data_IF_957848731735
#
_entry.id   IF_957848731735
#
_cell.length_a   1.000
_cell.length_b   1.000
_cell.length_c   1.000
_cell.angle_alpha   90.00
_cell.angle_beta   90.00
_cell.angle_gamma   90.00
#
_symmetry.space_group_name_H-M   'P 1'
#
loop_
_entity.id
_entity.type
_entity.pdbx_description
1 polymer ?
#
# COMPACT_ATOMS: atom_id res chain seq x y z
N UNK A 1 36.75 47.30 -20.26
CA UNK A 1 36.21 46.46 -19.26
C UNK A 1 35.09 46.03 -19.68
N UNK A 2 35.18 44.64 -19.72
CA UNK A 2 34.10 43.50 -19.99
C UNK A 2 33.04 43.30 -18.97
N UNK A 3 31.68 43.47 -19.76
CA UNK A 3 30.85 43.07 -18.39
C UNK A 3 30.37 41.32 -18.18
N UNK A 4 30.54 40.96 -17.38
CA UNK A 4 29.87 39.42 -16.87
C UNK A 4 28.52 39.34 -16.96
N UNK A 5 28.80 38.55 -18.30
CA UNK A 5 27.27 37.41 -18.11
C UNK A 5 26.96 36.78 -16.94
N UNK A 6 26.03 36.89 -16.32
CA UNK A 6 25.70 35.46 -15.47
C UNK A 6 24.72 34.71 -16.10
N UNK A 7 25.82 33.48 -16.52
CA UNK A 7 24.66 32.53 -17.22
C UNK A 7 23.60 31.84 -16.19
N UNK A 8 22.72 31.52 -16.45
CA UNK A 8 21.17 31.23 -16.22
C UNK A 8 22.03 29.30 -16.05
N UNK A 9 21.95 29.13 -15.03
CA UNK A 9 22.25 27.59 -14.61
C UNK A 9 20.84 26.99 -15.20
N UNK A 10 20.42 26.17 -16.16
CA UNK A 10 19.58 25.65 -16.93
C UNK A 10 19.29 24.56 -15.91
N UNK A 11 17.52 24.63 -15.71
CA UNK A 11 17.27 24.20 -14.24
C UNK A 11 17.16 22.42 -15.13
N UNK A 12 17.78 21.45 -14.44
CA UNK A 12 17.46 20.15 -14.29
C UNK A 12 16.38 19.51 -14.54
N UNK A 13 16.06 19.33 -15.64
CA UNK A 13 14.24 18.55 -15.61
C UNK A 13 14.60 17.77 -14.79
N UNK A 14 13.39 17.58 -13.76
CA UNK A 14 12.92 16.37 -12.79
C UNK A 14 12.84 15.63 -13.70
N UNK A 15 13.52 13.99 -13.76
CA UNK A 15 12.79 13.00 -14.22
C UNK A 15 11.93 12.80 -13.56
N UNK A 16 10.84 12.62 -14.19
CA UNK A 16 9.43 12.57 -13.69
C UNK A 16 9.86 10.74 -13.75
N UNK A 17 10.45 10.65 -12.09
CA UNK A 17 10.24 8.69 -11.57
C UNK A 17 9.33 8.28 -12.14
N UNK A 18 8.79 7.43 -12.58
CA UNK A 18 7.78 6.18 -13.05
C UNK A 18 7.20 5.72 -12.02
N UNK A 19 5.62 6.00 -11.88
CA UNK A 19 5.04 5.78 -11.07
C UNK A 19 5.66 4.10 -10.37
N UNK A 20 4.93 3.81 -8.83
CA UNK A 20 5.26 2.02 -8.52
C UNK A 20 4.48 0.89 -9.61
N UNK A 21 3.55 1.32 -9.83
CA UNK A 21 2.74 0.81 -10.72
C UNK A 21 3.30 0.47 -12.13
N UNK A 22 3.89 1.71 -12.55
CA UNK A 22 4.56 1.88 -13.71
C UNK A 22 5.40 1.14 -13.44
N UNK A 23 6.48 0.98 -12.48
CA UNK A 23 7.46 -0.09 -12.51
C UNK A 23 7.30 -1.50 -12.65
N UNK A 24 5.70 -2.00 -12.09
CA UNK A 24 5.70 -3.52 -12.03
C UNK A 24 5.06 -3.80 -13.37
N UNK A 25 4.32 -2.84 -14.32
CA UNK A 25 4.02 -2.96 -15.56
C UNK A 25 5.23 -3.38 -16.23
N UNK A 26 6.93 -2.13 -16.36
CA UNK A 26 7.18 -2.36 -16.99
C UNK A 26 8.26 -3.74 -16.81
N UNK A 27 8.03 -4.01 -15.55
CA UNK A 27 8.99 -5.42 -14.92
C UNK A 27 7.96 -6.73 -15.92
N UNK A 28 6.53 -6.74 -15.84
CA UNK A 28 5.83 -7.92 -16.02
C UNK A 28 6.02 -7.80 -17.59
N UNK A 29 6.21 -6.66 -18.49
CA UNK A 29 6.28 -6.46 -19.84
C UNK A 29 7.19 -7.07 -20.19
N UNK A 30 8.22 -7.77 -19.63
CA UNK A 30 9.94 -7.81 -19.85
C UNK A 30 9.76 -9.64 -19.98
N UNK A 31 8.39 -9.97 -19.03
CA UNK A 31 8.61 -11.29 -18.76
C UNK A 31 7.79 -12.44 -19.83
N UNK A 32 8.09 -13.42 -20.27
CA UNK A 32 7.01 -14.05 -21.56
C UNK A 32 7.08 -15.78 -20.61
N UNK A 33 5.94 -15.89 -20.42
CA UNK A 33 6.01 -18.13 -20.29
C UNK A 33 6.48 -18.22 -21.48
N UNK A 34 7.23 -19.80 -20.68
CA UNK A 34 7.96 -20.05 -21.80
C UNK A 34 6.24 -21.36 -22.46
N UNK A 35 5.65 -21.39 -21.90
CA UNK A 35 4.56 -23.05 -22.29
C UNK A 35 3.43 -22.16 -23.02
N UNK A 36 3.24 -22.31 -24.66
CA UNK A 36 2.34 -21.78 -24.87
C UNK A 36 0.64 -21.90 -24.66
N UNK A 37 -0.06 -22.73 -23.55
CA UNK A 37 -1.17 -22.46 -22.55
C UNK A 37 -0.74 -21.43 -22.02
N UNK A 38 0.02 -20.70 -21.47
CA UNK A 38 0.66 -19.88 -20.55
C UNK A 38 0.51 -18.35 -21.27
N UNK A 39 1.08 -18.46 -22.05
CA UNK A 39 1.13 -17.26 -23.13
C UNK A 39 -0.57 -17.16 -24.39
N UNK A 40 -1.31 -18.16 -24.23
CA UNK A 40 -2.92 -18.07 -24.35
C UNK A 40 -3.78 -17.21 -23.59
N UNK A 41 -3.48 -17.46 -22.18
CA UNK A 41 -4.16 -17.49 -20.57
C UNK A 41 -4.17 -15.50 -20.76
N UNK A 42 -2.71 -15.50 -20.92
CA UNK A 42 -2.30 -14.40 -21.21
C UNK A 42 -3.43 -13.39 -21.89
N UNK A 43 -2.70 -13.62 -23.28
CA UNK A 43 -3.11 -12.81 -24.24
C UNK A 43 -4.61 -12.82 -24.29
N UNK A 44 -5.39 -14.30 -23.81
CA UNK A 44 -7.20 -13.95 -23.65
C UNK A 44 -7.53 -12.82 -22.61
N UNK A 45 -6.21 -12.67 -21.30
CA UNK A 45 -6.37 -11.49 -20.30
C UNK A 45 -6.46 -10.42 -21.20
N UNK A 46 -5.70 -10.15 -21.41
CA UNK A 46 -5.54 -8.78 -22.41
C UNK A 46 -6.26 -8.37 -23.37
N UNK A 47 -6.59 -9.94 -24.04
CA UNK A 47 -8.06 -9.27 -25.43
C UNK A 47 -9.24 -9.31 -24.65
N UNK A 48 -9.64 -9.83 -23.52
CA UNK A 48 -10.80 -9.57 -22.40
C UNK A 48 -10.54 -8.21 -21.64
N UNK A 49 -9.17 -7.56 -21.59
CA UNK A 49 -9.59 -5.83 -21.13
C UNK A 49 -9.84 -4.79 -22.26
N UNK A 50 -8.72 -5.11 -22.88
CA UNK A 50 -8.68 -3.98 -24.35
C UNK A 50 -9.01 -4.28 -25.24
N UNK A 51 -9.22 -5.73 -25.71
CA UNK A 51 -9.46 -6.39 -27.50
C UNK A 51 -10.57 -5.74 -27.39
N UNK A 52 -10.66 -5.15 -28.82
CA UNK A 52 -12.00 -5.03 -29.42
C UNK A 52 -12.03 -6.02 -31.12
N UNK A 53 -13.07 -6.46 -31.36
CA UNK A 53 -12.77 -7.34 -32.89
C UNK A 53 -13.37 -5.87 -33.36
N UNK A 54 -13.39 -5.24 -34.39
CA UNK A 54 -14.12 -4.51 -34.84
C UNK A 54 -13.99 -4.81 -36.67
N UNK A 55 -15.16 -3.93 -37.28
CA UNK A 55 -15.51 -4.66 -39.34
C UNK A 55 -15.71 -3.01 -39.27
N UNK A 56 -15.08 -2.78 -40.56
CA UNK A 56 -14.83 -1.80 -40.80
C UNK A 56 -14.75 -1.94 -42.61
N UNK A 57 -16.13 -1.49 -43.04
CA UNK A 57 -16.16 -1.88 -44.76
C UNK A 57 -16.24 -3.63 -44.90
N UNK A 58 -16.49 -4.75 -44.59
CA UNK A 58 -16.51 -5.89 -44.57
C UNK A 58 -14.75 -6.55 -44.44
N UNK A 59 -13.92 -5.58 -43.81
CA UNK A 59 -12.97 -6.45 -42.91
C UNK A 59 -13.17 -6.33 -41.38
N UNK A 60 -12.81 -7.13 -41.21
CA UNK A 60 -12.66 -7.70 -40.21
C UNK A 60 -11.19 -6.97 -38.90
N UNK A 61 -11.14 -6.77 -38.27
CA UNK A 61 -9.71 -6.44 -37.62
C UNK A 61 -9.80 -6.21 -35.65
N UNK A 62 -8.93 -7.25 -35.52
CA UNK A 62 -8.79 -7.78 -33.89
C UNK A 62 -7.73 -6.43 -33.61
N UNK A 63 -8.10 -5.48 -32.72
CA UNK A 63 -7.07 -4.54 -32.10
C UNK A 63 -7.46 -3.96 -30.57
N UNK A 64 -5.94 -3.88 -30.03
CA UNK A 64 -5.94 -3.51 -28.78
C UNK A 64 -5.34 -1.78 -28.48
N UNK A 65 -6.18 -1.63 -27.57
CA UNK A 65 -6.34 0.04 -27.82
C UNK A 65 -5.42 0.56 -26.07
N UNK A 66 -4.50 1.07 -25.98
CA UNK A 66 -3.64 1.39 -24.47
C UNK A 66 -2.83 2.48 -24.89
N UNK A 67 -2.81 2.93 -23.30
CA UNK A 67 -1.85 3.94 -23.44
C UNK A 67 -0.30 3.49 -22.40
N UNK A 68 -0.38 2.71 -22.51
CA UNK A 68 0.90 2.12 -21.62
C UNK A 68 1.58 1.00 -22.57
N UNK A 69 3.05 1.76 -22.91
CA UNK A 69 3.82 1.01 -23.76
C UNK A 69 4.21 0.24 -23.58
N UNK A 70 4.52 -0.38 -22.20
CA UNK A 70 4.88 -1.71 -21.51
C UNK A 70 3.74 -2.95 -22.45
N UNK A 71 2.73 -2.85 -21.69
CA UNK A 71 1.33 -3.72 -22.26
C UNK A 71 1.17 -3.45 -24.02
N UNK A 72 1.35 -2.59 -25.04
CA UNK A 72 1.68 -2.64 -25.72
C UNK A 72 3.00 -3.53 -26.57
N UNK A 73 4.36 -3.65 -25.74
CA UNK A 73 5.56 -4.31 -26.54
C UNK A 73 4.64 -5.75 -26.31
N UNK A 74 4.12 -6.23 -24.64
CA UNK A 74 4.67 -7.34 -24.65
C UNK A 74 3.59 -7.95 -25.68
N UNK A 75 1.95 -7.59 -25.57
CA UNK A 75 1.17 -7.83 -26.61
C UNK A 75 1.55 -8.21 -28.02
N UNK A 76 2.16 -7.13 -28.39
CA UNK A 76 3.01 -7.21 -29.41
C UNK A 76 4.09 -8.42 -29.96
N UNK A 77 4.32 -8.53 -28.94
CA UNK A 77 5.73 -10.00 -29.11
C UNK A 77 5.03 -11.22 -28.56
N UNK A 78 3.53 -11.01 -27.69
CA UNK A 78 3.35 -12.57 -27.67
C UNK A 78 2.25 -12.81 -28.74
N UNK A 79 1.98 -12.16 -29.80
CA UNK A 79 1.37 -12.17 -30.99
C UNK A 79 2.34 -12.92 -32.02
N UNK A 80 3.43 -11.98 -31.86
CA UNK A 80 4.47 -12.78 -32.62
C UNK A 80 4.43 -13.96 -32.50
N UNK A 81 5.29 -14.79 -31.00
CA UNK A 81 5.88 -15.94 -30.56
C UNK A 81 4.67 -16.90 -30.46
N UNK A 82 3.59 -16.77 -30.02
CA UNK A 82 2.57 -17.75 -30.19
C UNK A 82 1.65 -17.67 -31.63
N UNK A 83 1.81 -16.98 -32.49
CA UNK A 83 0.97 -16.97 -33.53
C UNK A 83 2.02 -17.00 -35.04
N UNK A 84 2.47 -16.45 -34.62
CA UNK A 84 3.19 -15.80 -35.99
C UNK A 84 2.92 -15.26 -36.82
N UNK A 85 2.13 -13.88 -36.18
CA UNK A 85 1.11 -13.18 -36.46
C UNK A 85 1.97 -11.70 -37.18
N UNK A 86 1.40 -11.75 -38.15
CA UNK A 86 1.76 -10.18 -38.46
C UNK A 86 1.26 -8.60 -38.16
N UNK A 87 1.29 -8.39 -36.84
CA UNK A 87 0.34 -7.51 -36.43
C UNK A 87 0.93 -5.82 -36.19
N UNK A 88 0.68 -4.95 -36.60
CA UNK A 88 0.95 -3.78 -36.89
C UNK A 88 0.42 -2.75 -35.78
N UNK A 89 2.20 -1.75 -35.48
CA UNK A 89 1.53 -0.93 -34.15
C UNK A 89 1.32 0.69 -34.77
N UNK A 90 -0.06 1.29 -34.56
CA UNK A 90 0.17 2.86 -34.58
C UNK A 90 0.16 3.63 -33.67
N UNK A 91 0.50 4.51 -33.24
CA UNK A 91 0.56 5.44 -32.13
C UNK A 91 -0.33 6.56 -32.95
N UNK A 92 -1.67 6.87 -31.88
CA UNK A 92 -2.57 7.41 -32.08
C UNK A 92 -1.96 9.21 -30.64
N UNK A 93 -2.42 10.27 -31.46
CA UNK A 93 -2.35 11.18 -30.45
C UNK A 93 -3.29 11.88 -30.26
N UNK A 94 -4.26 12.11 -29.17
CA UNK A 94 -5.51 12.38 -28.90
C UNK A 94 -5.44 14.06 -28.92
N UNK A 95 -6.08 14.95 -30.27
CA UNK A 95 -5.71 16.21 -30.06
C UNK A 95 -6.42 16.94 -29.35
N UNK A 96 -7.54 16.45 -28.54
CA UNK A 96 -8.06 17.39 -27.06
C UNK A 96 -7.63 17.01 -26.07
N UNK A 97 -6.46 16.14 -25.78
CA UNK A 97 -6.01 16.09 -24.57
C UNK A 97 -4.69 15.92 -24.94
N UNK A 98 -3.63 16.93 -24.66
CA UNK A 98 -2.35 17.38 -24.96
C UNK A 98 -1.33 16.77 -24.62
N UNK A 99 -1.55 15.45 -24.31
CA UNK A 99 -0.49 14.68 -23.83
C UNK A 99 -0.55 12.31 -24.08
N UNK A 100 -1.74 12.77 -24.18
CA UNK A 100 -1.84 10.64 -24.09
C UNK A 100 -1.86 10.31 -25.42
N UNK A 101 -0.51 9.64 -25.79
CA UNK A 101 -0.35 8.79 -26.54
C UNK A 101 -1.12 7.26 -26.69
N UNK A 102 -2.04 7.33 -27.30
CA UNK A 102 -2.63 5.46 -27.56
C UNK A 102 -2.08 4.95 -28.63
N UNK A 103 -1.64 3.86 -28.23
CA UNK A 103 -0.88 2.37 -29.00
C UNK A 103 -2.09 1.86 -29.35
N UNK A 104 -2.08 1.49 -30.76
CA UNK A 104 -2.96 0.69 -30.95
C UNK A 104 -2.58 -0.81 -32.14
N UNK A 105 -2.37 -1.62 -31.64
CA UNK A 105 -1.80 -2.78 -32.35
C UNK A 105 -3.07 -3.54 -32.76
N UNK A 106 -3.08 -3.76 -34.19
CA UNK A 106 -3.99 -4.40 -35.09
C UNK A 106 -3.26 -5.72 -35.96
N UNK A 107 -4.36 -6.42 -36.00
CA UNK A 107 -4.34 -7.49 -36.73
C UNK A 107 -5.21 -7.63 -37.67
N UNK A 108 -4.67 -7.80 -38.92
CA UNK A 108 -6.00 -7.21 -40.09
C UNK A 108 -6.26 -8.71 -41.06
N UNK A 109 -5.27 -9.64 -40.98
CA UNK A 109 -5.33 -10.83 -41.70
C UNK A 109 -6.36 -11.71 -41.34
N UNK A 110 -7.06 -11.84 -42.18
CA UNK A 110 -8.60 -12.87 -41.44
C UNK A 110 -8.35 -14.38 -40.75
N UNK A 111 -7.15 -15.24 -41.75
CA UNK A 111 -7.20 -16.62 -41.29
C UNK A 111 -5.99 -16.22 -39.66
N UNK A 112 -5.20 -15.42 -39.48
CA UNK A 112 -4.88 -15.08 -37.94
C UNK A 112 -5.75 -14.52 -37.21
N UNK A 113 -6.31 -13.70 -37.44
CA UNK A 113 -7.57 -12.95 -36.73
C UNK A 113 -8.55 -14.45 -36.09
N UNK A 114 -8.73 -15.40 -37.82
CA UNK A 114 -9.54 -16.75 -37.24
C UNK A 114 -8.62 -17.58 -36.13
N UNK A 115 -7.53 -17.65 -36.20
CA UNK A 115 -6.53 -18.49 -35.68
C UNK A 115 -6.47 -17.95 -34.14
N UNK A 116 -6.06 -16.44 -34.12
CA UNK A 116 -6.29 -16.05 -32.38
C UNK A 116 -7.49 -15.78 -31.81
N UNK A 117 -8.73 -15.92 -32.40
CA UNK A 117 -9.91 -16.58 -32.25
C UNK A 117 -10.56 -17.34 -31.25
N UNK A 118 -9.76 -18.68 -32.17
CA UNK A 118 -10.33 -20.12 -31.98
C UNK A 118 -9.64 -20.55 -30.61
N UNK A 119 -8.51 -19.97 -30.76
CA UNK A 119 -7.32 -20.21 -29.64
C UNK A 119 -7.41 -19.96 -28.50
N UNK A 120 -8.20 -18.50 -27.97
CA UNK A 120 -8.67 -17.76 -27.17
C UNK A 120 -10.29 -18.29 -26.47
N UNK A 121 -10.87 -18.98 -27.56
CA UNK A 121 -11.79 -19.25 -27.30
C UNK A 121 -13.09 -18.13 -27.62
N UNK A 122 -13.30 -17.53 -28.43
CA UNK A 122 -13.93 -16.49 -28.37
C UNK A 122 -14.16 -16.74 -30.06
N UNK A 123 -14.09 -17.87 -30.70
CA UNK A 123 -14.69 -18.32 -32.24
C UNK A 123 -15.32 -19.77 -31.45
N UNK A 124 -15.99 -20.93 -32.46
CA UNK A 124 -15.70 -22.25 -32.74
C UNK A 124 -15.48 -22.06 -34.20
N UNK A 125 -15.33 -23.81 -34.14
CA UNK A 125 -14.64 -24.42 -35.44
C UNK A 125 -15.53 -23.55 -36.85
N UNK A 126 -17.07 -23.73 -36.24
CA UNK A 126 -17.79 -23.24 -37.27
C UNK A 126 -18.03 -21.33 -37.64
N UNK A 127 -17.32 -20.87 -36.80
CA UNK A 127 -16.61 -19.63 -36.74
C UNK A 127 -17.77 -18.24 -36.20
N UNK A 128 -18.44 -19.25 -35.14
CA UNK A 128 -19.25 -18.24 -34.78
C UNK A 128 -19.04 -17.89 -33.10
N UNK A 129 -19.46 -16.32 -33.19
CA UNK A 129 -18.70 -16.17 -31.91
C UNK A 129 -19.67 -16.82 -30.68
N UNK A 130 -18.52 -17.04 -29.98
CA UNK A 130 -19.21 -17.73 -28.24
C UNK A 130 -18.77 -16.77 -27.34
N UNK A 131 -18.25 -16.10 -27.46
CA UNK A 131 -17.73 -14.88 -26.50
C UNK A 131 -18.65 -15.19 -25.44
N UNK A 132 -19.03 -15.14 -23.93
CA UNK A 132 -20.00 -15.09 -22.88
C UNK A 132 -19.25 -13.73 -22.26
N UNK A 133 -20.15 -12.72 -22.08
CA UNK A 133 -20.05 -11.73 -21.84
C UNK A 133 -18.60 -11.10 -20.91
N UNK A 134 -17.41 -10.90 -21.28
CA UNK A 134 -16.15 -10.35 -21.40
C UNK A 134 -15.32 -11.24 -20.11
N UNK A 135 -16.33 -12.69 -20.31
CA UNK A 135 -15.42 -13.52 -19.48
C UNK A 135 -14.19 -14.98 -20.49
N UNK A 136 -13.27 -15.31 -19.92
CA UNK A 136 -12.21 -15.61 -20.38
C UNK A 136 -13.40 -17.23 -20.33
N UNK A 137 -12.91 -18.13 -21.36
CA UNK A 137 -12.93 -19.79 -21.30
C UNK A 137 -12.35 -19.93 -19.96
N UNK A 138 -12.82 -21.12 -19.48
CA UNK A 138 -12.23 -21.84 -18.45
C UNK A 138 -10.83 -22.73 -18.43
N UNK A 139 -11.36 -23.11 -20.45
CA UNK A 139 -10.31 -24.14 -20.54
C UNK A 139 -9.49 -23.85 -20.68
N UNK A 140 -9.10 -22.17 -20.59
CA UNK A 140 -7.48 -21.37 -20.74
C UNK A 140 -6.99 -21.28 -19.08
N UNK A 141 -7.85 -21.37 -18.23
CA UNK A 141 -7.27 -21.27 -16.75
C UNK A 141 -7.43 -22.49 -16.08
N UNK A 142 -7.37 -23.40 -16.77
CA UNK A 142 -7.29 -24.98 -15.55
C UNK A 142 -6.31 -25.11 -15.04
N UNK A 143 -5.03 -24.73 -15.66
CA UNK A 143 -3.35 -24.79 -15.12
C UNK A 143 -3.66 -23.56 -14.22
N UNK A 144 -2.68 -24.03 -13.07
CA UNK A 144 -2.61 -22.28 -12.12
C UNK A 144 -1.47 -21.75 -12.66
N UNK A 145 -0.45 -22.10 -14.08
CA UNK A 145 0.25 -21.38 -14.30
C UNK A 145 -0.60 -20.42 -15.38
N UNK A 146 -0.99 -21.27 -15.73
CA UNK A 146 -2.36 -20.13 -16.86
C UNK A 146 -3.10 -19.29 -15.94
N UNK A 147 -3.72 -19.61 -14.80
CA UNK A 147 -4.35 -18.30 -13.88
C UNK A 147 -3.13 -17.44 -13.41
N UNK A 148 -1.69 -17.82 -13.39
CA UNK A 148 -0.91 -16.37 -13.41
C UNK A 148 -0.85 -15.77 -14.17
N UNK A 149 -0.51 -16.14 -15.07
CA UNK A 149 -0.80 -15.72 -16.71
C UNK A 149 -1.66 -14.94 -16.64
N UNK A 150 -2.79 -15.29 -16.53
CA UNK A 150 -4.33 -14.09 -16.97
C UNK A 150 -4.19 -13.17 -15.85
N UNK A 151 -3.93 -13.06 -14.28
CA UNK A 151 -3.74 -12.35 -13.60
C UNK A 151 -2.78 -11.16 -14.22
N UNK A 152 -1.47 -12.01 -14.52
CA UNK A 152 -0.41 -10.79 -15.33
C UNK A 152 -1.17 -10.02 -16.29
N UNK A 153 -1.33 -10.78 -17.24
CA UNK A 153 -2.45 -9.98 -18.48
C UNK A 153 -3.44 -8.96 -18.08
N UNK A 154 -4.33 -9.56 -17.21
CA UNK A 154 -5.37 -8.49 -16.56
C UNK A 154 -4.95 -7.56 -15.73
N UNK A 155 -3.73 -7.37 -14.95
CA UNK A 155 -2.94 -6.24 -14.74
C UNK A 155 -2.29 -5.21 -15.23
N UNK A 156 -1.66 -5.90 -16.30
CA UNK A 156 -1.18 -5.05 -17.34
C UNK A 156 -1.92 -4.46 -18.38
N UNK A 157 -3.03 -4.63 -18.10
CA UNK A 157 -4.35 -3.93 -19.14
C UNK A 157 -5.26 -3.12 -18.22
N UNK A 158 -5.48 -3.21 -17.27
CA UNK A 158 -6.29 -2.40 -16.32
C UNK A 158 -5.93 -2.76 -14.67
N UNK A 159 -5.03 -3.25 -14.43
CA UNK A 159 -4.77 -2.92 -12.86
C UNK A 159 -3.81 -1.63 -13.03
N UNK A 160 -3.59 -1.23 -11.68
CA UNK A 160 -2.99 -0.15 -10.54
C UNK A 160 -2.69 -0.48 -9.49
N UNK A 161 -1.04 -0.02 -9.08
CA UNK A 161 -1.34 0.06 -7.50
C UNK A 161 -0.78 1.41 -6.78
N UNK A 162 -0.94 1.73 -5.75
CA UNK A 162 -0.58 2.60 -4.95
C UNK A 162 0.64 2.47 -4.89
N UNK A 163 1.70 3.81 -4.46
CA UNK A 163 3.33 3.95 -4.08
C UNK A 163 2.96 3.38 -2.26
N UNK A 164 3.44 2.14 -2.38
CA UNK A 164 3.88 1.61 -1.08
C UNK A 164 3.96 2.49 -0.13
N UNK A 165 5.01 3.16 0.09
CA UNK A 165 5.27 4.45 0.85
C UNK A 165 3.91 5.24 1.35
N UNK A 166 3.18 5.58 0.67
CA UNK A 166 1.70 5.70 0.72
C UNK A 166 0.95 5.15 1.45
N UNK A 167 0.21 3.93 0.73
CA UNK A 167 -0.92 3.10 1.06
C UNK A 167 -0.24 1.94 0.30
N UNK A 168 -1.03 0.51 0.94
CA UNK A 168 -1.31 -0.57 0.43
C UNK A 168 -2.67 -0.56 -0.09
N UNK A 169 -2.48 -0.94 -2.09
CA UNK A 169 -4.17 -0.69 -2.53
C UNK A 169 -3.25 -1.20 -4.06
N UNK A 170 -4.08 -2.52 -4.32
CA UNK A 170 -3.82 -2.67 -6.02
C UNK A 170 -5.14 -3.15 -6.05
N UNK A 171 -5.79 -2.37 -7.64
CA UNK A 171 -6.88 -2.79 -7.97
C UNK A 171 -6.59 -3.01 -9.27
N UNK A 172 -8.00 -4.20 -10.25
CA UNK A 172 -8.08 -4.19 -11.47
C UNK A 172 -9.64 -3.77 -11.86
N UNK A 173 -9.38 -3.18 -12.95
CA UNK A 173 -10.91 -2.42 -13.27
C UNK A 173 -11.59 -3.35 -14.34
N UNK A 174 -12.57 -3.75 -13.69
CA UNK A 174 -13.48 -4.16 -14.92
C UNK A 174 -14.89 -3.68 -15.53
N UNK A 175 -14.77 -4.04 -16.70
CA UNK A 175 -15.80 -3.51 -17.77
C UNK A 175 -17.58 -3.88 -17.17
N UNK A 176 -17.36 -4.95 -16.30
CA UNK A 176 -19.19 -5.82 -16.07
C UNK A 176 -18.60 -6.68 -14.88
N UNK A 177 -19.73 -6.51 -14.17
CA UNK A 177 -19.77 -7.79 -13.41
C UNK A 177 -18.95 -8.84 -13.40
N UNK A 178 -19.60 -9.60 -14.31
CA UNK A 178 -19.24 -10.92 -14.99
C UNK A 178 -17.66 -10.89 -14.88
N UNK A 179 -16.95 -10.09 -15.44
CA UNK A 179 -15.41 -10.24 -15.49
C UNK A 179 -15.12 -10.04 -14.36
N UNK A 180 -15.47 -8.76 -13.39
CA UNK A 180 -14.95 -8.91 -11.88
C UNK A 180 -15.24 -9.96 -11.05
N UNK A 181 -15.88 -10.94 -11.01
CA UNK A 181 -16.22 -12.00 -10.48
C UNK A 181 -15.47 -13.14 -11.05
N UNK A 182 -15.48 -13.47 -12.38
CA UNK A 182 -14.27 -14.34 -12.54
C UNK A 182 -12.90 -14.12 -12.27
N UNK A 183 -12.63 -12.61 -12.35
CA UNK A 183 -11.06 -12.35 -11.87
C UNK A 183 -11.00 -12.44 -10.26
N UNK A 184 -12.11 -12.32 -9.56
CA UNK A 184 -11.85 -12.48 -7.98
C UNK A 184 -11.95 -13.76 -7.84
N UNK A 185 -12.76 -15.09 -8.61
CA UNK A 185 -12.27 -16.40 -8.52
C UNK A 185 -11.15 -16.83 -8.49
N UNK A 186 -10.32 -16.23 -9.82
CA UNK A 186 -9.20 -16.80 -9.99
C UNK A 186 -7.90 -16.20 -8.80
N UNK A 187 -8.07 -14.91 -8.57
CA UNK A 187 -6.97 -14.41 -7.69
C UNK A 187 -7.23 -14.97 -6.31
N UNK A 188 -8.62 -15.47 -5.50
CA UNK A 188 -8.81 -15.76 -4.25
C UNK A 188 -8.94 -17.41 -4.73
N UNK A 189 -8.49 -18.29 -5.48
CA UNK A 189 -7.77 -19.88 -5.88
C UNK A 189 -6.39 -19.61 -5.47
N UNK A 190 -6.07 -18.31 -5.12
CA UNK A 190 -4.53 -19.00 -4.40
C UNK A 190 -4.70 -18.55 -3.18
N UNK A 191 -5.88 -18.54 -2.45
CA UNK A 191 -6.20 -18.15 -0.71
C UNK A 191 -6.28 -16.93 -0.41
N UNK A 192 -5.91 -15.77 -1.75
CA UNK A 192 -6.38 -14.53 -1.21
C UNK A 192 -7.27 -14.00 -1.30
N UNK A 193 -8.07 -12.83 -0.40
CA UNK A 193 -9.40 -12.53 -0.21
C UNK A 193 -9.69 -10.95 -0.88
N UNK A 194 -9.58 -11.15 -2.19
CA UNK A 194 -9.91 -9.89 -3.23
C UNK A 194 -11.36 -9.73 -3.17
N UNK A 195 -11.68 -8.55 -3.10
CA UNK A 195 -13.06 -7.65 -2.72
C UNK A 195 -13.58 -7.08 -4.09
N UNK A 196 -14.93 -6.83 -4.83
CA UNK A 196 -15.37 -6.30 -5.46
C UNK A 196 -16.26 -5.19 -4.87
N UNK A 197 -16.10 -4.12 -5.54
CA UNK A 197 -16.93 -2.81 -5.41
C UNK A 197 -16.84 -2.19 -6.83
N UNK A 198 -18.27 -1.23 -6.85
CA UNK A 198 -18.97 -1.07 -8.25
C UNK A 198 -18.47 0.42 -7.94
N UNK A 199 -18.25 1.37 -8.95
CA UNK A 199 -17.70 2.60 -9.37
C UNK A 199 -18.31 3.01 -10.34
N UNK A 200 -19.19 3.77 -10.55
CA UNK A 200 -20.31 4.11 -11.63
C UNK A 200 -20.09 2.83 -12.26
N UNK A 201 -19.85 3.16 -13.31
CA UNK A 201 -20.49 1.66 -14.16
C UNK A 201 -19.48 1.18 -14.60
N UNK A 202 -18.29 0.64 -13.49
CA UNK A 202 -17.26 -0.05 -13.80
C UNK A 202 -17.28 -1.07 -12.33
N UNK A 203 -16.63 -2.30 -12.47
CA UNK A 203 -16.07 -2.58 -11.08
C UNK A 203 -14.70 -3.30 -10.71
N UNK A 204 -14.37 -3.21 -9.67
CA UNK A 204 -12.93 -2.78 -9.34
C UNK A 204 -13.20 -4.09 -8.30
N UNK A 205 -11.78 -4.63 -8.74
CA UNK A 205 -11.52 -5.96 -7.62
C UNK A 205 -10.47 -5.89 -7.38
N UNK A 206 -10.11 -5.87 -5.82
CA UNK A 206 -8.44 -5.01 -5.05
C UNK A 206 -8.48 -5.70 -4.06
N UNK A 207 -6.89 -5.53 -3.45
CA UNK A 207 -6.56 -6.30 -2.57
C UNK A 207 -5.99 -5.08 -1.56
N UNK A 208 -6.17 -4.53 -0.20
CA UNK A 208 -5.51 -3.68 0.73
C UNK A 208 -4.91 -4.14 1.86
N UNK A 209 -4.52 -5.10 2.03
CA UNK A 209 -3.53 -5.68 2.83
C UNK A 209 -2.14 -5.95 2.56
N UNK A 210 -1.20 -5.61 2.47
CA UNK A 210 0.16 -5.30 2.21
C UNK A 210 0.78 -7.17 1.96
N UNK A 211 0.53 -8.10 2.83
CA UNK A 211 0.64 -9.11 2.62
C UNK A 211 0.38 -9.93 1.88
N UNK A 212 -1.37 -9.81 1.41
CA UNK A 212 -1.95 -10.26 0.37
C UNK A 212 -1.35 -9.72 -1.22
N UNK A 213 -0.55 -8.07 -1.19
CA UNK A 213 -0.48 -7.72 -2.32
C UNK A 213 1.37 -8.28 -2.56
N UNK A 214 2.00 -8.82 -1.41
CA UNK A 214 3.09 -9.07 -2.32
C UNK A 214 3.04 -10.86 -2.59
N UNK A 215 2.11 -11.51 -1.66
CA UNK A 215 1.28 -12.53 -2.52
C UNK A 215 0.87 -12.48 -4.04
N UNK A 216 0.46 -11.43 -4.43
CA UNK A 216 0.08 -10.89 -5.86
C UNK A 216 1.21 -10.64 -6.74
N UNK A 217 2.24 -10.08 -6.07
CA UNK A 217 3.18 -9.41 -6.80
C UNK A 217 4.29 -10.93 -7.37
N UNK A 218 4.11 -11.79 -6.75
CA UNK A 218 4.83 -13.02 -6.65
C UNK A 218 4.31 -13.99 -7.65
N UNK A 219 2.78 -13.92 -7.36
CA UNK A 219 2.27 -15.08 -8.28
C UNK A 219 1.90 -13.93 -9.84
N UNK A 220 2.09 -12.70 -9.82
CA UNK A 220 2.47 -12.17 -11.40
C UNK A 220 3.76 -12.55 -11.27
N UNK A 221 4.59 -12.95 -10.70
CA UNK A 221 6.23 -13.19 -10.93
C UNK A 221 7.06 -11.67 -10.99
N UNK A 222 6.53 -10.59 -10.39
CA UNK A 222 7.13 -9.50 -10.58
C UNK A 222 7.92 -9.27 -9.06
N UNK A 223 9.35 -9.92 -9.35
CA UNK A 223 9.92 -10.19 -7.97
C UNK A 223 10.80 -9.11 -7.50
N UNK A 224 11.44 -8.20 -8.47
CA UNK A 224 11.82 -6.55 -8.29
C UNK A 224 10.55 -6.02 -7.03
N UNK A 225 9.88 -5.69 -7.66
CA UNK A 225 9.17 -4.68 -7.14
C UNK A 225 8.06 -5.25 -5.77
N UNK A 226 8.36 -7.14 -6.12
CA UNK A 226 8.06 -7.50 -4.50
C UNK A 226 8.96 -6.95 -3.50
N UNK A 227 10.25 -7.26 -3.77
CA UNK A 227 11.51 -7.21 -3.08
C UNK A 227 11.15 -5.29 -2.62
N UNK A 228 11.26 -4.49 -3.77
CA UNK A 228 10.54 -3.24 -3.19
C UNK A 228 9.43 -2.85 -1.78
N UNK A 229 8.82 -3.51 -2.56
CA UNK A 229 7.32 -2.95 -1.55
C UNK A 229 7.95 -3.95 0.09
N UNK A 230 8.49 -5.44 0.17
CA UNK A 230 8.89 -5.60 1.52
C UNK A 230 9.66 -4.93 2.06
N UNK A 231 10.75 -4.44 1.29
CA UNK A 231 11.79 -3.32 1.70
C UNK A 231 11.39 -1.95 2.78
N UNK A 232 9.90 -1.86 1.57
CA UNK A 232 9.46 -0.35 2.29
C UNK A 232 8.59 -0.67 3.43
N UNK A 233 7.75 -1.97 3.76
CA UNK A 233 7.15 -2.97 4.81
C UNK A 233 8.09 -2.69 5.75
N UNK A 234 9.12 -3.58 6.15
CA UNK A 234 9.78 -3.88 6.84
C UNK A 234 10.93 -2.00 7.63
N UNK A 235 10.84 -1.24 6.67
CA UNK A 235 11.31 -0.24 7.34
C UNK A 235 10.17 0.62 8.23
N UNK A 236 8.64 0.68 7.54
CA UNK A 236 7.53 1.18 8.12
C UNK A 236 7.47 0.49 9.20
N UNK A 237 7.24 -1.38 9.81
CA UNK A 237 7.21 -2.18 10.80
C UNK A 237 8.90 -1.12 12.05
N UNK A 238 9.47 -0.87 11.42
CA UNK A 238 10.67 -0.36 12.52
C UNK A 238 10.65 1.12 13.15
N UNK A 239 10.01 2.00 11.77
CA UNK A 239 9.56 3.57 12.41
C UNK A 239 8.44 3.12 13.26
N UNK A 240 7.15 2.52 13.01
CA UNK A 240 6.57 2.34 13.99
C UNK A 240 6.96 1.89 15.58
N UNK A 241 7.78 0.53 15.54
CA UNK A 241 8.13 0.37 16.71
C UNK A 241 8.56 1.03 17.32
N UNK A 242 9.78 1.86 16.75
CA UNK A 242 10.88 2.89 17.68
C UNK A 242 9.74 4.52 17.95
N UNK A 243 8.46 4.66 17.51
CA UNK A 243 7.55 5.24 17.68
C UNK A 243 7.07 5.27 18.73
N UNK A 244 6.61 3.81 18.57
CA UNK A 244 5.58 3.46 20.10
C UNK A 244 6.41 2.98 21.13
N UNK A 245 7.77 2.41 21.05
CA UNK A 245 8.98 3.14 22.25
C UNK A 245 8.89 4.38 22.71
N UNK A 246 9.16 5.39 22.10
CA UNK A 246 9.78 6.64 22.46
C UNK A 246 7.96 7.33 23.11
N UNK A 247 7.32 7.00 22.41
CA UNK A 247 5.61 7.76 22.52
C UNK A 247 5.23 7.01 24.07
N UNK A 248 5.76 5.55 24.26
CA UNK A 248 5.44 5.02 25.48
C UNK A 248 6.39 5.68 26.83
N UNK A 249 7.73 5.71 26.24
CA UNK A 249 9.04 6.62 27.40
C UNK A 249 8.44 7.81 27.79
N UNK A 250 7.66 8.38 26.52
CA UNK A 250 7.47 10.34 27.04
C UNK A 250 6.81 10.05 27.75
N UNK A 251 5.55 9.12 27.20
CA UNK A 251 4.23 9.16 28.30
C UNK A 251 4.62 9.13 29.31
N UNK A 252 5.28 8.21 29.92
CA UNK A 252 6.05 7.79 31.25
C UNK A 252 6.67 8.43 31.90
N UNK A 253 7.33 9.75 31.38
CA UNK A 253 8.26 10.26 31.91
C UNK A 253 7.31 11.69 32.15
N UNK A 254 6.24 12.36 31.31
CA UNK A 254 5.32 13.28 31.55
C UNK A 254 4.60 12.97 32.39
N UNK A 255 4.15 11.64 32.83
CA UNK A 255 3.43 11.28 33.87
C UNK A 255 4.12 11.39 35.69
N UNK A 256 5.58 10.87 35.52
CA UNK A 256 6.55 11.15 36.45
C UNK A 256 6.38 12.78 36.63
N UNK A 257 6.91 13.69 35.83
CA UNK A 257 7.06 14.81 36.09
C UNK A 257 6.00 15.59 36.69
N UNK A 258 4.54 15.43 36.52
CA UNK A 258 3.45 15.47 36.76
C UNK A 258 2.96 15.11 37.90
N UNK A 259 3.31 13.83 38.61
CA UNK A 259 3.52 13.76 39.99
C UNK A 259 4.30 14.46 40.90
N UNK A 260 5.61 14.69 40.78
CA UNK A 260 7.01 15.22 41.06
C UNK A 260 6.46 16.97 41.48
N UNK A 261 5.76 17.01 40.58
CA UNK A 261 5.36 18.73 40.49
C UNK A 261 3.88 18.78 41.44
N UNK A 262 3.08 17.97 41.41
CA UNK A 262 1.83 18.23 42.09
C UNK A 262 1.77 18.11 43.71
N UNK A 263 3.39 17.03 43.89
CA UNK A 263 3.71 16.78 44.66
C UNK A 263 4.35 17.66 45.84
N UNK A 264 4.90 18.64 44.83
CA UNK A 264 5.81 19.82 45.64
C UNK A 264 5.15 20.79 45.81
N UNK A 265 3.78 21.22 45.10
CA UNK A 265 2.95 21.61 45.32
C UNK A 265 2.11 21.56 46.15
N UNK A 266 1.51 20.59 46.78
CA UNK A 266 0.65 19.77 47.75
C UNK A 266 1.37 20.14 48.92
N UNK A 267 3.02 19.97 48.79
CA UNK A 267 3.46 20.11 50.45
C UNK A 267 3.80 21.21 50.59
N UNK A 268 3.95 22.42 49.37
CA UNK A 268 4.10 23.47 49.91
C UNK A 268 2.72 24.19 50.55
N UNK A 269 2.00 23.77 50.11
CA UNK A 269 0.24 24.03 50.58
C UNK A 269 0.36 23.51 52.36
N UNK A 270 0.55 22.42 52.42
CA UNK A 270 0.44 21.70 53.87
C UNK A 270 1.86 22.53 54.51
N UNK A 271 2.94 23.03 54.33
CA UNK A 271 3.70 23.63 54.54
C UNK A 271 3.27 25.13 55.08
N UNK A 272 2.51 26.02 54.21
CA UNK A 272 2.08 27.05 54.29
C UNK A 272 0.57 27.45 55.30
N UNK A 273 -0.25 26.13 55.33
CA UNK A 273 -1.47 26.62 56.14
C UNK A 273 -1.51 26.05 57.39
N UNK A 274 -0.59 24.60 57.64
CA UNK A 274 -0.20 24.13 59.13
C UNK A 274 1.09 23.80 59.16
N UNK A 275 2.31 23.98 58.78
CA UNK A 275 3.36 23.78 58.92
C UNK A 275 3.88 22.23 58.74
N UNK A 276 5.07 21.49 58.55
CA UNK A 276 5.50 20.40 58.29
C UNK A 276 5.71 19.66 59.55
N UNK A 277 5.89 20.46 60.55
CA UNK A 277 6.38 19.90 61.60
C UNK A 277 5.03 19.20 62.85
N UNK A 278 3.34 19.60 61.78
CA UNK A 278 2.76 19.01 62.45
C UNK A 278 2.21 17.56 61.97
N UNK A 279 3.20 17.38 61.33
CA UNK A 279 3.50 16.06 60.36
C UNK A 279 3.68 14.72 61.13
N UNK A 280 3.77 13.47 61.15
CA UNK A 280 4.39 12.29 61.60
C UNK A 280 5.51 12.03 61.13
N UNK A 281 6.69 12.03 61.42
CA UNK A 281 7.81 11.95 61.40
C UNK A 281 8.54 11.67 60.17
N UNK A 282 7.92 10.67 60.03
CA UNK A 282 7.97 9.63 58.49
C UNK A 282 7.50 10.39 57.07
N UNK A 283 6.49 11.47 57.37
CA UNK A 283 5.89 11.81 56.33
C UNK A 283 7.13 13.39 56.25
N UNK A 284 7.01 13.86 57.44
CA UNK A 284 7.75 15.35 57.31
C UNK A 284 9.34 14.61 56.63
N UNK A 285 10.16 14.01 56.82
CA UNK A 285 10.89 13.23 56.37
C UNK A 285 11.01 13.48 54.99
N UNK A 286 10.32 12.48 54.11
CA UNK A 286 9.92 12.32 52.91
C UNK A 286 9.45 13.22 51.92
N UNK A 287 8.81 14.67 52.86
CA UNK A 287 8.27 16.08 52.33
C UNK A 287 9.43 17.07 52.47
N UNK A 288 10.28 16.66 53.30
CA UNK A 288 11.52 17.72 53.33
C UNK A 288 12.49 17.10 51.98
N UNK A 289 12.65 16.03 51.90
CA UNK A 289 13.47 15.30 50.60
C UNK A 289 12.97 15.63 49.41
N UNK A 290 11.92 15.65 49.19
CA UNK A 290 10.82 15.99 47.87
C UNK A 290 11.21 17.19 47.56
N UNK A 291 11.41 18.53 48.21
CA UNK A 291 11.39 20.03 48.29
C UNK A 291 12.92 20.16 47.94
N UNK A 292 13.73 19.40 48.79
CA UNK A 292 15.04 19.75 48.20
C UNK A 292 15.42 18.56 46.86
N UNK A 293 14.68 17.64 46.78
CA UNK A 293 15.45 17.38 45.25
C UNK A 293 13.73 16.95 44.55
N UNK A 294 13.55 18.12 44.19
CA UNK A 294 11.91 17.82 43.03
C UNK A 294 11.82 16.68 42.09
N UNK A 295 12.94 16.41 41.27
CA UNK A 295 13.14 15.83 40.06
C UNK A 295 13.54 14.18 40.52
N UNK A 296 13.94 14.12 41.46
CA UNK A 296 14.32 12.75 42.20
C UNK A 296 13.99 11.77 41.47
N UNK A 297 13.66 10.84 41.53
CA UNK A 297 13.01 9.46 40.54
C UNK A 297 12.50 8.65 42.97
N UNK A 298 11.65 8.09 42.59
CA UNK A 298 11.11 7.70 43.90
C UNK A 298 11.93 6.51 44.34
N UNK A 299 12.68 6.09 43.75
CA UNK A 299 13.61 4.97 43.67
C UNK A 299 14.79 5.34 44.82
N UNK A 300 15.14 6.69 43.77
CA UNK A 300 16.42 7.70 44.49
C UNK A 300 16.32 8.06 45.96
N UNK A 301 14.67 9.44 46.14
CA UNK A 301 14.41 9.69 47.04
C UNK A 301 14.58 8.65 48.39
N UNK A 302 14.06 7.29 48.10
CA UNK A 302 14.25 6.25 49.06
C UNK A 302 15.45 5.74 49.30
N UNK A 303 16.03 6.51 48.98
CA UNK A 303 17.56 5.64 49.27
C UNK A 303 18.99 6.64 50.36
N UNK A 304 17.93 8.00 50.20
CA UNK A 304 17.83 9.18 51.42
C UNK A 304 17.06 8.97 52.47
N UNK A 305 15.98 8.42 52.83
CA UNK A 305 15.59 8.26 54.33
C UNK A 305 16.35 7.35 54.70
N UNK A 306 16.48 7.75 56.22
CA UNK A 306 16.73 6.88 57.23
C UNK A 306 15.82 6.00 58.50
N UNK A 307 15.48 4.73 58.26
CA UNK A 307 16.25 3.69 57.39
C UNK A 307 15.72 3.71 55.85
N UNK A 308 16.67 3.35 54.47
CA UNK A 308 16.58 3.53 53.48
C UNK A 308 15.24 2.85 53.10
N UNK A 309 14.12 3.54 52.15
CA UNK A 309 13.00 2.86 52.09
C UNK A 309 13.13 2.48 50.58
N UNK A 310 11.63 1.35 50.21
CA UNK A 310 11.32 0.99 48.60
C UNK A 310 10.71 1.78 48.29
N UNK A 311 10.64 2.37 46.95
CA UNK A 311 9.83 2.97 45.82
C UNK A 311 8.63 3.17 45.89
N UNK A 312 8.03 1.73 46.60
CA UNK A 312 6.51 1.10 46.97
C UNK A 312 6.30 2.33 48.27
N UNK A 313 6.84 2.00 49.23
CA UNK A 313 6.79 2.85 50.46
C UNK A 313 7.29 4.50 50.16
N UNK A 314 7.27 5.10 49.74
CA UNK A 314 7.97 6.40 49.83
C UNK A 314 6.73 6.64 48.46
N UNK A 315 6.21 6.24 47.14
CA UNK A 315 4.92 6.22 47.18
C UNK A 315 3.61 6.31 47.72
N UNK A 316 4.08 5.65 48.71
CA UNK A 316 2.63 5.91 49.81
C UNK A 316 2.77 6.31 50.79
N UNK A 317 3.85 6.99 50.85
CA UNK A 317 3.85 8.73 51.80
C UNK A 317 3.72 9.33 51.13
N UNK A 318 4.32 9.88 50.09
CA UNK A 318 3.94 10.65 49.09
C UNK A 318 2.22 11.45 48.48
N UNK A 319 1.61 9.85 48.39
CA UNK A 319 0.42 9.63 48.07
C UNK A 319 -0.33 10.09 49.41
N UNK A 320 -0.02 10.15 50.86
CA UNK A 320 -0.88 10.45 52.19
C UNK A 320 -0.37 11.94 52.23
N UNK A 321 0.90 12.34 51.25
CA UNK A 321 1.29 14.38 51.62
C UNK A 321 -0.24 14.21 50.73
N UNK A 322 -0.31 14.37 49.64
CA UNK A 322 -1.00 14.52 48.68
C UNK A 322 -2.83 14.75 49.14
N UNK A 323 -2.90 13.94 49.41
CA UNK A 323 -4.56 13.13 50.58
C UNK A 323 -4.47 14.22 51.61
N UNK A 324 -3.39 14.77 52.56
CA UNK A 324 -3.94 15.67 53.74
C UNK A 324 -3.63 16.87 53.05
N UNK A 325 -3.55 17.47 52.07
CA UNK A 325 -3.16 18.52 50.93
C UNK A 325 -4.35 18.83 50.60
N UNK A 326 -5.47 18.06 49.92
CA UNK A 326 -6.93 17.47 50.11
C UNK A 326 -7.76 18.09 50.42
N UNK A 327 -7.78 17.26 51.82
CA UNK A 327 -8.51 17.24 52.92
C UNK A 327 -8.15 18.89 53.51
N UNK A 328 -7.22 19.28 53.73
CA UNK A 328 -6.72 20.55 54.16
C UNK A 328 -7.48 21.85 53.12
N UNK A 329 -7.82 21.44 51.42
CA UNK A 329 -8.18 22.57 50.80
C UNK A 329 -9.69 22.70 50.62
N UNK A 330 -9.80 21.32 51.21
CA UNK A 330 -11.32 20.99 51.42
C UNK A 330 -12.27 21.41 52.69
N UNK A 331 -11.54 21.73 53.66
CA UNK A 331 -11.47 22.20 55.13
C UNK A 331 -11.42 23.77 55.25
N UNK A 332 -10.63 24.17 54.30
CA UNK A 332 -10.70 25.60 54.51
C UNK A 332 -12.05 26.38 53.32
N UNK A 333 -12.72 26.00 52.86
CA UNK A 333 -13.40 26.35 51.98
C UNK A 333 -15.35 26.81 52.72
N UNK A 334 -14.82 26.64 54.02
CA UNK A 334 -16.69 26.60 55.35
C UNK A 334 -16.49 27.83 55.80
#
# INVERSE_FOLDING_TARGET
MPSGGAGKVNGMRRDESMSFSGEVKEELSRQFPKGRHCQLAEIAAILSFVGKLEEMQGCKALRVYTENLSLARKYFILMRRTFHANVSIAVRQNVYLHKNRIFVISLTAAEEIRKVLLAVKWQNEKGEDIRTTGIANRLLLQNTCCRRAFIRGAFLSAGSMSDPEKSYHLEVVCSGQAKAVQLQEIINSFGMDAKIVQRKKSYVVYLKEGSQIVDMLNIMEAHVALMNLENVRILKEMRNSVNRQVNCETANINKTVSAAVKQVEDINYIKSVRGLDSLPDSLQEIARLRLEYPEAALKELGTYLEPPVGKSGVNHRLRKLCQIAEDLRQSGKG
#
